data_IF_898691357461
#
_entry.id   IF_898691357461
#
_cell.length_a   1.000
_cell.length_b   1.000
_cell.length_c   1.000
_cell.angle_alpha   90.00
_cell.angle_beta   90.00
_cell.angle_gamma   90.00
#
_symmetry.space_group_name_H-M   'P 1'
#
loop_
_entity.id
_entity.type
_entity.pdbx_description
1 polymer ?
#
# COMPACT_ATOMS: atom_id res chain seq x y z
N UNK A 1 1.07 12.24 -26.04
CA UNK A 1 0.15 12.51 -25.17
C UNK A 1 1.28 11.74 -23.75
N UNK A 2 1.91 12.45 -22.97
CA UNK A 2 2.39 11.91 -21.56
C UNK A 2 1.11 11.53 -20.23
N UNK A 3 0.80 10.34 -20.86
CA UNK A 3 -0.05 9.89 -19.59
C UNK A 3 0.56 10.23 -18.08
N UNK A 4 0.50 11.40 -17.24
CA UNK A 4 0.64 11.49 -16.20
C UNK A 4 -0.05 10.27 -15.38
N UNK A 5 1.00 9.19 -15.27
CA UNK A 5 0.65 7.51 -14.51
C UNK A 5 0.87 8.39 -13.16
N UNK A 6 -0.59 8.10 -12.49
CA UNK A 6 -0.84 8.60 -11.20
C UNK A 6 0.20 7.63 -10.43
N UNK A 7 0.63 8.11 -9.09
CA UNK A 7 1.33 7.29 -8.03
C UNK A 7 0.01 6.07 -7.48
N UNK A 8 0.67 5.09 -7.26
CA UNK A 8 -0.32 4.39 -6.47
C UNK A 8 -0.03 4.40 -4.94
N UNK A 9 -1.00 4.36 -4.48
CA UNK A 9 -0.48 4.08 -2.67
C UNK A 9 -1.30 2.97 -2.39
N UNK A 10 0.00 2.80 -1.08
CA UNK A 10 -0.68 1.48 -0.81
C UNK A 10 -0.76 1.54 0.70
N UNK A 11 -1.27 1.18 1.23
CA UNK A 11 -1.34 0.76 2.83
C UNK A 11 -0.60 -0.72 3.26
N UNK A 12 -0.20 -0.54 4.32
CA UNK A 12 0.87 -1.95 5.15
C UNK A 12 0.49 -1.99 6.46
N UNK A 13 0.05 -2.76 6.64
CA UNK A 13 0.39 -3.48 8.52
C UNK A 13 1.51 -4.20 8.41
N UNK A 14 2.02 -4.12 10.08
CA UNK A 14 2.58 -4.15 10.59
C UNK A 14 3.46 -5.59 10.13
N UNK A 15 2.09 -6.41 9.75
CA UNK A 15 2.63 -8.04 9.37
C UNK A 15 2.82 -8.55 8.32
N UNK A 16 3.21 -7.33 7.70
CA UNK A 16 3.33 -7.77 5.81
C UNK A 16 2.38 -7.60 5.13
N UNK A 17 1.08 -7.55 5.28
CA UNK A 17 0.17 -7.72 4.49
C UNK A 17 -0.41 -6.12 4.21
N UNK A 18 -0.81 -5.87 2.80
CA UNK A 18 -0.97 -5.00 1.91
C UNK A 18 -1.82 -4.92 1.31
N UNK A 19 -2.43 -3.60 0.53
CA UNK A 19 -3.77 -3.60 -0.37
C UNK A 19 -3.77 -2.10 -0.92
N UNK A 20 -4.42 -2.00 -1.42
CA UNK A 20 -4.50 -0.50 -1.79
C UNK A 20 -5.31 0.61 -0.65
N UNK A 21 -4.64 2.02 -0.99
CA UNK A 21 -5.07 2.42 0.45
C UNK A 21 -6.58 2.64 0.51
N UNK A 22 -7.18 2.62 -0.99
CA UNK A 22 -8.77 3.10 -1.54
C UNK A 22 -9.36 1.50 -0.57
N UNK A 23 -9.01 0.48 -0.77
CA UNK A 23 -9.67 -1.22 -0.21
C UNK A 23 -9.37 -1.03 1.07
N UNK A 24 -7.92 -0.77 1.86
CA UNK A 24 -7.60 -0.85 2.97
C UNK A 24 -8.52 0.26 3.81
N UNK A 25 -8.91 1.29 3.56
CA UNK A 25 -9.95 2.30 4.32
C UNK A 25 -11.26 1.63 4.17
N UNK A 26 -11.60 1.09 2.97
CA UNK A 26 -13.27 0.58 2.89
C UNK A 26 -12.85 -0.48 3.87
N UNK A 27 -11.64 -1.52 3.67
CA UNK A 27 -11.92 -3.01 4.54
C UNK A 27 -11.77 -2.31 6.52
N UNK A 28 -11.31 -1.31 6.53
CA UNK A 28 -11.57 -0.19 7.91
C UNK A 28 -12.44 0.16 8.43
N UNK A 29 -13.17 0.78 7.69
CA UNK A 29 -14.36 1.30 7.95
C UNK A 29 -15.57 0.00 8.01
N UNK A 30 -15.33 -0.65 7.54
CA UNK A 30 -16.03 -1.86 7.78
C UNK A 30 -15.65 -3.07 9.22
N UNK A 31 -14.57 -2.74 9.52
CA UNK A 31 -13.98 -3.27 10.79
C UNK A 31 -13.25 -4.71 10.51
N UNK A 32 -13.12 -4.74 9.30
CA UNK A 32 -12.64 -5.94 8.45
C UNK A 32 -11.25 -5.99 9.03
N UNK A 33 -10.55 -5.03 8.91
CA UNK A 33 -9.31 -5.26 9.05
C UNK A 33 -9.20 -3.83 10.11
N UNK A 34 -7.63 -3.85 10.94
CA UNK A 34 -7.21 -2.75 12.19
C UNK A 34 -7.03 -1.16 11.08
N UNK A 35 -7.43 0.08 11.58
CA UNK A 35 -7.36 1.71 10.98
C UNK A 35 -5.89 1.43 11.25
N UNK A 36 -4.69 0.88 11.69
CA UNK A 36 -3.52 1.55 12.02
C UNK A 36 -1.90 0.85 10.78
N UNK A 37 -3.15 0.66 9.54
CA UNK A 37 -2.07 0.78 8.63
C UNK A 37 -1.26 2.20 8.36
N UNK A 38 0.13 2.14 7.82
CA UNK A 38 0.78 2.86 7.27
C UNK A 38 0.51 2.55 5.74
N UNK A 39 1.14 4.42 4.79
CA UNK A 39 0.91 4.67 3.35
C UNK A 39 1.95 4.56 3.27
N UNK A 40 2.44 4.40 1.83
CA UNK A 40 3.24 4.65 1.17
C UNK A 40 3.01 4.82 -0.64
N UNK A 41 3.44 5.25 -1.05
CA UNK A 41 3.67 5.84 -2.44
C UNK A 41 4.58 5.14 -3.20
N UNK A 42 3.86 4.40 -4.69
CA UNK A 42 4.63 3.90 -5.70
C UNK A 42 4.41 4.30 -6.84
N UNK A 43 5.62 4.06 -7.62
CA UNK A 43 4.96 4.32 -9.26
C UNK A 43 3.68 3.72 -9.46
N UNK A 44 3.06 4.36 -10.67
CA UNK A 44 2.01 3.59 -10.80
C UNK A 44 1.75 2.14 -11.70
N UNK A 45 3.36 2.06 -12.19
CA UNK A 45 3.55 1.04 -12.70
C UNK A 45 4.37 -0.17 -12.14
N UNK A 46 4.55 0.41 -10.57
CA UNK A 46 5.40 -0.45 -9.37
C UNK A 46 4.79 -2.30 -10.09
N UNK A 47 5.63 -3.10 -10.17
CA UNK A 47 5.72 -4.15 -10.26
C UNK A 47 5.09 -5.32 -8.50
N UNK A 48 4.50 -5.81 -8.55
CA UNK A 48 4.34 -5.96 -7.15
C UNK A 48 5.43 -6.74 -6.57
N UNK A 49 6.44 -7.43 -7.28
CA UNK A 49 7.75 -7.40 -6.55
C UNK A 49 8.32 -6.70 -5.57
N UNK A 50 8.34 -5.12 -6.60
CA UNK A 50 8.92 -3.96 -5.83
C UNK A 50 8.01 -3.60 -4.40
N UNK A 51 6.65 -3.50 -5.07
CA UNK A 51 5.99 -3.50 -3.38
C UNK A 51 6.08 -4.21 -2.16
N UNK A 52 6.28 -5.33 -2.82
CA UNK A 52 6.96 -6.70 -1.37
C UNK A 52 7.78 -6.39 -0.95
N UNK A 53 8.88 -5.87 -1.67
CA UNK A 53 10.53 -6.28 -1.34
C UNK A 53 10.09 -4.27 -0.62
N UNK A 54 10.15 -2.94 -1.04
CA UNK A 54 9.87 -2.15 -0.11
C UNK A 54 8.95 -2.24 0.72
N UNK A 55 7.99 -2.59 1.25
CA UNK A 55 7.13 -3.10 2.45
C UNK A 55 7.75 -3.64 3.33
N UNK A 56 8.51 -4.47 2.68
CA UNK A 56 9.68 -5.55 4.22
C UNK A 56 10.89 -4.70 4.49
N UNK A 57 11.15 -3.80 3.64
CA UNK A 57 12.27 -2.62 4.26
C UNK A 57 11.86 -1.90 5.06
N UNK A 58 10.83 -1.23 4.96
CA UNK A 58 9.83 -0.60 6.13
C UNK A 58 10.03 -1.04 7.25
N UNK A 59 9.30 -2.24 7.03
CA UNK A 59 8.90 -2.73 8.39
C UNK A 59 9.90 -3.65 9.15
N UNK A 60 11.83 -3.40 8.74
CA UNK A 60 12.48 -3.73 9.14
C UNK A 60 13.44 -2.42 9.94
N UNK A 61 13.23 -1.13 9.95
CA UNK A 61 13.11 -0.14 10.37
C UNK A 61 12.57 0.18 11.71
#
# INVERSE_FOLDING_TARGET
MEQQKQNQRIAYWADGFHLPEESARLCAEIGAFSPDYQVVEFPADAAPVLIDSEIKALLAQ
#
